data_IF_340506200365
#
_entry.id   IF_340506200365
#
_cell.length_a   1.000
_cell.length_b   1.000
_cell.length_c   1.000
_cell.angle_alpha   90.00
_cell.angle_beta   90.00
_cell.angle_gamma   90.00
#
_symmetry.space_group_name_H-M   'P 1'
#
loop_
_entity.id
_entity.type
_entity.pdbx_description
1 polymer ?
#
# COMPACT_ATOMS: atom_id res chain seq x y z
N UNK A 1 7.19 -14.72 -17.51
CA UNK A 1 6.90 -13.57 -16.99
C UNK A 1 5.53 -13.05 -18.86
N UNK A 2 5.85 -13.72 -19.42
CA UNK A 2 5.96 -12.40 -20.63
C UNK A 2 4.10 -13.32 -21.12
N UNK A 3 3.35 -13.97 -20.16
CA UNK A 3 1.85 -14.73 -20.17
C UNK A 3 1.39 -14.23 -18.21
N UNK A 4 1.95 -13.36 -17.91
CA UNK A 4 0.87 -13.05 -16.56
C UNK A 4 1.10 -11.11 -16.64
N UNK A 5 0.07 -11.08 -15.64
CA UNK A 5 0.00 -9.84 -15.84
C UNK A 5 0.90 -8.78 -14.56
N UNK A 6 1.47 -9.86 -13.53
CA UNK A 6 1.99 -9.04 -12.81
C UNK A 6 3.04 -10.46 -12.15
N UNK A 7 4.47 -10.03 -11.64
CA UNK A 7 5.49 -10.11 -11.08
C UNK A 7 5.54 -10.18 -9.34
N UNK A 8 5.67 -11.18 -8.63
CA UNK A 8 5.50 -10.88 -7.25
C UNK A 8 6.86 -11.19 -6.77
N UNK A 9 7.97 -10.61 -6.32
CA UNK A 9 9.18 -11.22 -5.57
C UNK A 9 9.71 -11.18 -4.42
N UNK A 10 9.29 -12.34 -3.69
CA UNK A 10 9.54 -12.55 -2.42
C UNK A 10 10.76 -13.30 -2.25
N UNK A 11 11.76 -12.51 -1.72
CA UNK A 11 13.16 -12.54 -1.26
C UNK A 11 13.15 -13.33 -0.14
N UNK A 12 13.70 -13.82 0.50
CA UNK A 12 13.99 -14.85 1.27
C UNK A 12 15.32 -15.20 1.46
N UNK A 13 16.43 -14.50 1.01
CA UNK A 13 17.60 -15.12 0.88
C UNK A 13 17.78 -16.34 0.86
N UNK A 14 17.34 -17.15 0.90
CA UNK A 14 17.50 -18.61 0.51
C UNK A 14 18.43 -18.96 -0.51
N UNK A 15 18.95 -18.15 -1.41
CA UNK A 15 19.76 -18.54 -2.69
C UNK A 15 19.19 -18.79 -4.04
N UNK A 16 17.89 -18.64 -3.65
CA UNK A 16 17.21 -18.71 -5.35
C UNK A 16 16.90 -17.54 -6.33
N UNK A 17 17.16 -16.45 -5.78
CA UNK A 17 17.30 -15.07 -6.80
C UNK A 17 18.71 -14.50 -6.14
N UNK A 18 19.40 -14.97 -7.38
CA UNK A 18 20.72 -14.15 -7.90
C UNK A 18 20.66 -12.43 -8.99
N UNK A 19 21.23 -11.76 -8.43
CA UNK A 19 21.16 -10.46 -9.07
C UNK A 19 21.37 -10.55 -10.48
N UNK A 20 21.53 -11.53 -11.21
CA UNK A 20 21.41 -11.78 -12.40
C UNK A 20 19.89 -12.62 -12.61
N UNK A 21 19.09 -13.46 -12.04
CA UNK A 21 17.66 -13.35 -11.96
C UNK A 21 16.71 -12.58 -11.70
N UNK A 22 17.02 -11.42 -10.58
CA UNK A 22 16.47 -10.34 -10.36
C UNK A 22 16.86 -8.99 -11.42
N UNK A 23 17.66 -9.32 -12.30
CA UNK A 23 17.85 -8.10 -13.42
C UNK A 23 17.23 -8.53 -14.30
N UNK A 24 16.79 -9.98 -14.79
CA UNK A 24 15.96 -10.37 -15.80
C UNK A 24 14.87 -10.30 -15.57
N UNK A 25 14.14 -10.90 -14.60
CA UNK A 25 12.82 -10.51 -14.03
C UNK A 25 12.67 -8.75 -14.02
N UNK A 26 13.62 -7.69 -13.97
CA UNK A 26 13.05 -6.53 -13.98
C UNK A 26 12.75 -6.40 -15.68
N UNK A 27 13.97 -6.52 -16.33
CA UNK A 27 14.19 -6.11 -17.61
C UNK A 27 12.92 -6.58 -18.35
N UNK A 28 12.97 -7.92 -18.01
CA UNK A 28 11.99 -8.50 -18.61
C UNK A 28 9.90 -7.84 -18.54
N UNK A 29 9.95 -7.87 -17.00
CA UNK A 29 8.71 -6.77 -16.82
C UNK A 29 8.52 -5.35 -17.36
N UNK A 30 9.66 -4.50 -17.51
CA UNK A 30 9.72 -3.27 -18.24
C UNK A 30 9.41 -3.47 -19.64
N UNK A 31 10.27 -4.76 -20.45
CA UNK A 31 9.91 -4.87 -21.98
C UNK A 31 8.36 -4.83 -21.90
N UNK A 32 7.43 -5.59 -21.25
CA UNK A 32 6.17 -6.14 -21.45
C UNK A 32 5.27 -5.54 -20.80
N UNK A 33 5.57 -4.23 -19.91
CA UNK A 33 4.94 -3.45 -19.67
C UNK A 33 4.18 -4.41 -18.21
N UNK A 34 4.89 -5.07 -17.49
CA UNK A 34 4.34 -6.08 -16.49
C UNK A 34 4.66 -5.16 -15.26
N UNK A 35 3.83 -5.19 -14.05
CA UNK A 35 4.23 -4.99 -12.84
C UNK A 35 5.00 -5.50 -12.45
N UNK A 36 6.40 -5.12 -11.35
CA UNK A 36 7.32 -5.96 -10.66
C UNK A 36 7.18 -5.49 -9.24
N UNK A 37 7.13 -6.23 -8.21
CA UNK A 37 6.63 -6.02 -6.89
C UNK A 37 7.79 -6.63 -5.95
N UNK A 38 8.64 -6.34 -5.43
CA UNK A 38 9.37 -7.19 -4.75
C UNK A 38 9.30 -6.72 -3.13
N UNK A 39 9.20 -7.89 -2.50
CA UNK A 39 9.49 -7.50 -1.01
C UNK A 39 10.97 -8.41 -1.06
N UNK A 40 11.74 -7.12 -0.31
CA UNK A 40 13.28 -7.77 -0.68
C UNK A 40 13.68 -8.37 0.62
N UNK A 41 14.87 -9.58 0.51
CA UNK A 41 15.35 -9.67 2.19
C UNK A 41 16.03 -8.70 2.20
N UNK A 42 16.61 -8.61 3.87
CA UNK A 42 17.27 -7.77 5.14
C UNK A 42 18.66 -8.08 4.02
N UNK A 43 19.17 -6.77 3.64
CA UNK A 43 20.80 -7.13 3.28
C UNK A 43 20.97 -5.37 2.97
N UNK A 44 22.29 -5.15 2.57
CA UNK A 44 22.78 -3.83 2.74
C UNK A 44 22.58 -3.73 1.16
N UNK A 45 22.98 -4.70 0.41
CA UNK A 45 23.02 -4.12 -1.26
C UNK A 45 21.21 -4.54 -1.71
N UNK A 46 20.99 -3.49 -1.67
CA UNK A 46 19.35 -2.59 -2.30
C UNK A 46 19.64 -2.86 -3.94
N UNK A 47 20.65 -2.41 -4.28
CA UNK A 47 20.74 -2.12 -5.71
C UNK A 47 20.50 -3.51 -6.75
N UNK A 48 20.67 -4.79 -6.14
CA UNK A 48 20.11 -5.88 -6.68
C UNK A 48 18.50 -5.97 -7.01
N UNK A 49 17.76 -5.10 -6.24
CA UNK A 49 16.19 -5.02 -6.82
C UNK A 49 15.80 -3.53 -7.28
N UNK A 50 16.46 -3.44 -8.58
CA UNK A 50 16.55 -1.97 -9.37
C UNK A 50 15.74 -2.13 -10.38
N UNK A 51 15.09 -1.51 -10.90
CA UNK A 51 14.33 -1.10 -11.61
C UNK A 51 12.63 -1.99 -11.90
N UNK A 52 12.34 -2.09 -10.27
CA UNK A 52 10.91 -2.96 -10.33
C UNK A 52 9.85 -1.81 -10.26
N UNK A 53 8.82 -2.10 -10.43
CA UNK A 53 7.80 -1.29 -10.26
C UNK A 53 7.33 -0.42 -8.59
N UNK A 54 7.63 -1.85 -7.64
CA UNK A 54 7.66 -1.05 -6.53
C UNK A 54 8.39 -2.00 -5.57
N UNK A 55 8.67 -1.90 -4.37
CA UNK A 55 9.35 -2.44 -3.66
C UNK A 55 8.97 -2.22 -2.11
N UNK A 56 9.00 -2.81 -1.22
CA UNK A 56 8.11 -3.03 -0.06
C UNK A 56 9.29 -3.83 0.94
N UNK A 57 10.46 -3.17 1.53
CA UNK A 57 10.86 -2.91 2.70
C UNK A 57 10.31 -2.80 4.34
N UNK A 58 10.47 -3.86 4.76
CA UNK A 58 9.71 -3.30 6.61
C UNK A 58 10.76 -2.50 7.09
N UNK A 59 10.31 -1.79 8.14
CA UNK A 59 11.27 -1.00 9.01
C UNK A 59 12.59 -1.17 9.10
N UNK A 60 13.18 -2.75 9.54
CA UNK A 60 14.38 -3.04 9.63
C UNK A 60 15.12 -2.96 8.35
N UNK A 61 14.71 -3.03 7.40
CA UNK A 61 15.19 -3.38 5.98
C UNK A 61 15.37 -2.32 5.72
N UNK A 62 14.42 -1.51 5.65
CA UNK A 62 14.77 0.11 5.18
C UNK A 62 15.78 0.87 5.85
N UNK A 63 15.90 0.71 7.62
CA UNK A 63 16.85 1.10 8.03
C UNK A 63 18.19 0.40 7.42
N UNK A 64 18.31 -0.59 7.83
CA UNK A 64 19.78 -1.21 7.44
C UNK A 64 19.94 -0.63 5.81
N UNK A 65 19.05 -0.71 4.71
CA UNK A 65 19.55 -0.54 3.42
C UNK A 65 19.96 1.18 3.19
N UNK A 66 19.25 2.37 4.53
CA UNK A 66 19.09 3.41 4.23
C UNK A 66 20.64 4.07 5.14
N UNK A 67 21.10 3.09 5.65
CA UNK A 67 22.41 3.00 6.96
C UNK A 67 22.28 3.69 7.97
N UNK A 68 20.89 3.74 8.37
CA UNK A 68 20.67 4.52 9.58
C UNK A 68 19.33 3.92 10.68
N UNK A 69 19.23 4.38 12.06
CA UNK A 69 17.53 3.87 12.32
C UNK A 69 16.92 5.07 12.09
N UNK A 70 15.49 4.88 12.27
CA UNK A 70 14.47 5.63 12.50
C UNK A 70 14.19 6.06 14.03
N UNK A 71 14.41 7.44 14.00
CA UNK A 71 14.12 8.37 14.79
C UNK A 71 12.68 8.75 15.05
N UNK A 72 12.18 9.49 13.72
CA UNK A 72 11.15 9.79 13.59
C UNK A 72 10.75 9.74 11.93
N UNK A 73 9.33 10.49 11.60
CA UNK A 73 9.09 10.55 10.57
C UNK A 73 9.80 10.73 9.27
N UNK A 74 10.91 12.12 10.03
CA UNK A 74 11.63 13.04 8.89
C UNK A 74 12.91 11.96 8.35
N UNK A 75 13.23 10.66 9.21
CA UNK A 75 14.00 9.90 8.96
C UNK A 75 13.41 8.66 7.94
N UNK A 76 11.98 8.36 8.06
CA UNK A 76 11.26 7.71 7.23
C UNK A 76 11.68 7.97 5.68
N UNK A 77 11.20 10.18 5.85
CA UNK A 77 10.92 10.28 4.69
C UNK A 77 12.98 10.52 3.86
N UNK A 78 13.66 10.45 4.76
CA UNK A 78 15.30 10.72 4.49
C UNK A 78 15.42 9.23 3.71
N UNK A 79 15.06 8.62 4.46
CA UNK A 79 15.18 6.93 3.66
C UNK A 79 14.58 6.48 2.65
N UNK A 80 13.55 6.82 2.42
CA UNK A 80 12.79 6.49 1.31
C UNK A 80 13.17 7.50 -0.01
N UNK A 81 13.64 8.54 0.34
CA UNK A 81 14.16 9.70 -0.44
C UNK A 81 15.37 9.04 -1.07
N UNK A 82 16.19 8.45 -0.59
CA UNK A 82 17.89 7.54 -0.91
C UNK A 82 17.02 6.54 -1.34
N UNK A 83 16.86 5.61 -1.14
CA UNK A 83 16.65 4.10 -1.70
C UNK A 83 15.45 4.59 -2.84
N UNK A 84 14.44 5.43 -3.07
CA UNK A 84 14.02 5.23 -4.24
C UNK A 84 14.83 5.97 -4.94
N UNK A 85 15.63 6.87 -4.88
CA UNK A 85 16.84 7.45 -6.33
C UNK A 85 17.22 6.48 -6.52
N UNK A 86 17.74 5.40 -5.58
CA UNK A 86 18.77 4.35 -5.52
C UNK A 86 18.37 2.96 -7.19
N UNK A 87 17.37 2.55 -6.09
CA UNK A 87 16.47 1.81 -6.93
C UNK A 87 15.88 2.13 -8.03
N UNK A 88 15.49 3.00 -8.62
CA UNK A 88 14.92 4.03 -9.85
C UNK A 88 13.81 3.18 -9.89
N UNK A 89 13.08 2.71 -8.89
CA UNK A 89 11.27 2.44 -8.92
C UNK A 89 10.74 3.16 -8.80
N UNK A 90 9.33 2.82 -9.29
CA UNK A 90 7.62 3.78 -9.38
C UNK A 90 7.81 4.23 -8.32
N UNK A 91 7.15 3.41 -7.58
CA UNK A 91 6.98 3.61 -5.88
C UNK A 91 7.96 2.71 -5.00
N UNK A 92 7.69 3.35 -3.49
CA UNK A 92 8.47 2.38 -2.74
C UNK A 92 7.40 2.85 -1.66
N UNK A 93 7.27 1.49 -0.95
CA UNK A 93 6.13 1.68 0.41
C UNK A 93 7.45 0.76 1.60
N UNK A 94 7.37 1.16 2.64
CA UNK A 94 8.26 1.29 3.53
C UNK A 94 6.95 0.66 4.94
N UNK A 95 6.67 -0.57 5.35
CA UNK A 95 5.87 -1.15 6.44
C UNK A 95 6.70 -0.51 7.32
N UNK A 96 6.13 -0.33 8.50
CA UNK A 96 5.96 0.73 9.55
C UNK A 96 5.62 0.20 10.56
N UNK A 97 5.32 -1.46 10.87
CA UNK A 97 4.48 -2.39 12.42
C UNK A 97 3.64 -1.41 12.27
N UNK A 98 3.31 -1.57 13.61
CA UNK A 98 2.36 -0.98 14.20
C UNK A 98 1.81 0.89 13.75
N UNK A 99 2.64 1.43 13.27
CA UNK A 99 2.71 2.79 12.55
C UNK A 99 1.93 2.67 11.45
N UNK A 100 1.92 1.78 10.48
CA UNK A 100 0.85 1.44 9.03
C UNK A 100 1.94 0.99 7.94
N UNK A 101 2.04 2.34 7.16
CA UNK A 101 3.26 2.45 6.41
C UNK A 101 3.43 3.41 5.18
N UNK A 102 4.08 3.68 4.55
CA UNK A 102 4.61 5.19 4.23
C UNK A 102 4.27 4.49 2.78
N UNK A 103 3.63 5.23 1.99
CA UNK A 103 3.69 5.08 -0.07
C UNK A 103 4.88 6.49 0.34
N UNK A 104 5.61 6.21 -1.17
CA UNK A 104 6.54 7.27 -1.35
C UNK A 104 6.87 7.25 -2.74
N UNK A 105 6.07 8.03 -3.75
CA UNK A 105 5.83 8.34 -5.09
C UNK A 105 7.17 9.23 -5.13
N UNK A 106 7.05 10.60 -4.73
CA UNK A 106 7.88 11.65 -4.58
C UNK A 106 7.92 12.33 -3.31
N UNK A 107 9.14 13.46 -3.50
CA UNK A 107 8.91 14.26 -1.81
C UNK A 107 7.87 15.18 -2.00
N UNK A 108 7.31 15.20 -3.12
CA UNK A 108 6.06 15.94 -2.64
C UNK A 108 4.44 15.12 -3.16
N UNK A 109 4.88 14.00 -3.14
CA UNK A 109 3.78 12.76 -3.41
C UNK A 109 4.71 11.71 -2.60
N UNK A 110 3.80 11.85 -1.48
CA UNK A 110 3.99 10.26 -0.17
C UNK A 110 3.02 10.85 0.74
N UNK A 111 2.16 9.64 1.70
CA UNK A 111 1.34 9.36 2.14
C UNK A 111 1.86 8.49 3.53
N UNK A 112 1.73 8.58 4.48
CA UNK A 112 1.54 7.48 5.73
C UNK A 112 0.06 7.34 6.15
N UNK A 113 0.16 6.10 5.58
CA UNK A 113 -0.99 4.92 5.75
C UNK A 113 -0.96 4.40 7.45
N UNK A 114 -2.00 4.82 8.28
CA UNK A 114 -1.95 4.08 9.80
C UNK A 114 -1.96 2.96 9.59
N UNK A 115 -2.13 2.20 10.61
CA UNK A 115 -2.51 0.86 10.87
C UNK A 115 -4.20 1.04 11.89
N UNK A 116 -4.80 0.18 11.27
CA UNK A 116 -6.08 -0.20 11.97
C UNK A 116 -5.90 -0.39 13.40
N UNK A 117 -5.93 0.11 14.56
CA UNK A 117 -5.54 -0.09 15.81
C UNK A 117 -6.42 -1.26 16.63
N UNK A 118 -6.23 -2.12 16.08
CA UNK A 118 -6.62 -3.37 16.40
C UNK A 118 -5.88 -4.60 17.38
N UNK A 119 -6.60 -5.23 18.24
CA UNK A 119 -5.91 -6.57 18.80
C UNK A 119 -5.23 -7.03 18.18
N UNK A 120 -3.59 -7.06 18.24
CA UNK A 120 -3.04 -7.98 17.14
C UNK A 120 -2.90 -9.40 18.05
N UNK A 121 -3.11 -10.75 17.58
CA UNK A 121 -2.68 -11.62 18.04
C UNK A 121 -1.20 -12.43 17.29
N UNK A 122 -1.23 -11.72 15.96
CA UNK A 122 0.02 -12.25 15.19
C UNK A 122 0.28 -11.36 14.16
N UNK A 123 1.71 -11.46 13.86
CA UNK A 123 2.09 -10.28 12.99
C UNK A 123 2.80 -11.19 11.93
N UNK A 124 2.72 -12.90 11.56
CA UNK A 124 3.08 -13.86 10.81
C UNK A 124 2.57 -13.93 9.32
N UNK A 125 3.12 -13.33 8.51
CA UNK A 125 2.30 -13.38 7.38
C UNK A 125 1.97 -11.66 6.76
N UNK A 126 1.76 -10.92 7.76
CA UNK A 126 1.15 -9.81 7.28
C UNK A 126 1.70 -9.16 5.85
N UNK A 127 3.05 -9.35 5.92
CA UNK A 127 3.98 -8.57 5.04
C UNK A 127 3.63 -9.26 3.33
N UNK A 128 3.36 -10.46 3.64
CA UNK A 128 3.22 -11.76 2.65
C UNK A 128 1.72 -10.92 1.67
N UNK A 129 1.09 -11.02 2.80
CA UNK A 129 -0.35 -10.29 2.28
C UNK A 129 -0.41 -8.98 1.83
N UNK A 130 0.38 -8.26 2.42
CA UNK A 130 0.52 -6.53 1.69
C UNK A 130 0.91 -7.08 -0.07
N UNK A 131 2.09 -7.82 0.24
CA UNK A 131 2.37 -7.72 -1.04
C UNK A 131 2.03 -8.57 -1.83
N UNK A 132 1.14 -9.38 -1.59
CA UNK A 132 0.24 -10.13 -2.60
C UNK A 132 -0.71 -9.29 -3.11
N UNK A 133 -1.46 -8.61 -2.14
CA UNK A 133 -2.42 -7.53 -2.88
C UNK A 133 -2.33 -6.25 -3.37
N UNK A 134 -0.95 -5.72 -3.19
CA UNK A 134 -0.41 -4.72 -3.97
C UNK A 134 0.31 -5.37 -5.41
N UNK A 135 0.28 -6.64 -5.36
CA UNK A 135 0.54 -7.41 -6.85
C UNK A 135 -0.67 -7.62 -7.72
N UNK A 136 -1.58 -7.90 -6.78
CA UNK A 136 -3.47 -8.40 -7.44
C UNK A 136 -3.82 -7.24 -8.27
N UNK A 137 -3.55 -5.80 -7.13
CA UNK A 137 -4.31 -4.42 -7.38
C UNK A 137 -3.52 -3.76 -8.49
N UNK A 138 -2.42 -3.98 -8.69
CA UNK A 138 -1.19 -3.84 -9.61
C UNK A 138 -1.68 -4.65 -11.27
N UNK A 139 -1.64 -5.39 -11.18
CA UNK A 139 -2.26 -6.49 -12.13
C UNK A 139 -3.25 -6.09 -12.63
N UNK A 140 -4.43 -5.67 -12.02
CA UNK A 140 -5.70 -5.28 -12.35
C UNK A 140 -5.33 -3.47 -12.88
N UNK A 141 -4.54 -2.99 -13.01
CA UNK A 141 -4.22 -1.74 -13.26
C UNK A 141 -5.03 -0.55 -12.10
N UNK A 142 -4.97 -1.09 -11.45
CA UNK A 142 -5.34 -0.01 -10.03
C UNK A 142 -4.29 1.20 -9.76
N UNK A 143 -4.80 1.93 -8.97
CA UNK A 143 -4.27 3.18 -9.03
C UNK A 143 -3.27 2.58 -7.53
N UNK A 144 -2.17 3.03 -7.62
CA UNK A 144 -1.49 3.31 -6.00
C UNK A 144 -1.82 3.23 -4.88
N UNK A 145 -2.01 4.45 -4.60
CA UNK A 145 -3.28 4.57 -3.55
C UNK A 145 -4.75 3.73 -2.94
N UNK A 146 -5.10 3.02 -3.80
CA UNK A 146 -6.10 2.37 -3.94
C UNK A 146 -5.42 0.85 -3.78
N UNK A 147 -4.50 0.43 -4.02
CA UNK A 147 -4.03 -0.47 -4.00
C UNK A 147 -3.17 -0.70 -2.62
N UNK A 148 -2.61 0.46 -2.27
CA UNK A 148 -2.23 0.49 -0.49
C UNK A 148 -2.98 0.43 0.57
N UNK A 149 -4.25 0.94 -0.06
CA UNK A 149 -5.55 1.12 0.75
C UNK A 149 -5.78 -0.61 0.94
N UNK A 150 -5.98 -1.27 -0.25
CA UNK A 150 -6.87 -2.84 -0.11
C UNK A 150 -5.33 -3.53 0.26
N UNK A 151 -4.37 -2.97 0.75
CA UNK A 151 -3.13 -4.11 1.16
C UNK A 151 -3.51 -4.22 2.27
N UNK A 152 -3.49 -2.48 3.05
CA UNK A 152 -3.64 -2.77 4.47
C UNK A 152 -4.42 -2.62 4.92
N UNK A 153 -6.02 -3.26 4.60
CA UNK A 153 -7.05 -3.59 4.92
C UNK A 153 -6.92 -5.15 5.29
N UNK A 154 -6.60 -5.68 4.23
CA UNK A 154 -5.94 -7.41 3.96
C UNK A 154 -5.18 -7.34 4.94
N UNK A 155 -3.98 -6.82 5.61
CA UNK A 155 -3.34 -6.58 6.68
C UNK A 155 -3.58 -6.77 7.95
N UNK A 156 -4.85 -5.71 8.17
CA UNK A 156 -5.73 -5.96 9.19
C UNK A 156 -6.15 -7.09 9.59
N UNK A 157 -6.75 -7.47 8.66
CA UNK A 157 -7.29 -8.78 8.56
C UNK A 157 -6.55 -10.12 9.37
N UNK A 158 -5.13 -9.75 8.42
CA UNK A 158 -4.56 -11.10 8.96
C UNK A 158 -3.78 -11.28 10.54
N UNK A 159 -4.03 -10.08 11.23
CA UNK A 159 -3.38 -9.87 12.69
C UNK A 159 -4.07 -9.97 13.48
N UNK A 160 -5.84 -10.14 12.98
CA UNK A 160 -6.58 -10.80 13.79
C UNK A 160 -6.60 -12.56 13.81
N UNK A 161 -6.02 -12.81 13.45
CA UNK A 161 -6.11 -14.51 13.07
C UNK A 161 -4.68 -15.27 13.70
N UNK A 162 -4.50 -16.05 14.48
CA UNK A 162 -3.67 -16.57 14.96
C UNK A 162 -2.92 -17.45 13.71
N UNK A 163 -2.09 -17.26 13.42
CA UNK A 163 -1.28 -18.09 11.97
C UNK A 163 -1.67 -17.95 11.08
N UNK A 164 -1.13 -17.82 9.56
CA UNK A 164 -1.58 -17.36 8.21
C UNK A 164 -2.60 -17.93 7.70
N UNK A 165 -3.23 -16.97 7.46
CA UNK A 165 -4.97 -17.40 6.67
C UNK A 165 -4.65 -16.70 5.35
N UNK A 166 -4.82 -17.54 4.02
CA UNK A 166 -5.68 -17.12 3.01
C UNK A 166 -6.89 -16.24 2.85
N UNK A 167 -7.06 -15.27 2.49
CA UNK A 167 -8.54 -14.67 2.70
C UNK A 167 -8.90 -14.84 1.00
N UNK A 168 -9.82 -15.12 0.26
CA UNK A 168 -10.43 -15.29 -0.36
C UNK A 168 -10.95 -13.32 -0.95
N UNK A 169 -11.57 -13.56 -2.36
CA UNK A 169 -11.79 -11.86 -3.18
C UNK A 169 -12.73 -11.91 -2.36
N UNK A 170 -14.09 -12.95 -1.80
CA UNK A 170 -15.00 -12.77 -1.47
C UNK A 170 -15.02 -12.34 0.15
N UNK A 171 -14.14 -12.65 0.50
CA UNK A 171 -13.98 -12.20 2.03
C UNK A 171 -13.48 -10.66 2.28
N UNK A 172 -12.45 -10.31 1.72
CA UNK A 172 -12.01 -8.88 1.54
C UNK A 172 -13.17 -8.26 0.94
N UNK A 173 -14.07 -8.55 -0.40
CA UNK A 173 -15.09 -7.93 -0.33
C UNK A 173 -16.44 -7.62 0.64
N UNK A 174 -16.81 -9.08 1.41
CA UNK A 174 -17.56 -8.60 2.13
C UNK A 174 -16.93 -7.75 3.54
N UNK A 175 -15.64 -7.62 3.44
CA UNK A 175 -15.15 -6.64 4.64
C UNK A 175 -15.39 -5.00 4.45
N UNK A 176 -15.75 -5.03 2.86
CA UNK A 176 -16.00 -3.48 2.70
C UNK A 176 -17.69 -4.05 2.59
N UNK A 177 -18.52 -4.38 2.41
CA UNK A 177 -20.10 -4.40 2.09
C UNK A 177 -20.43 -4.54 3.52
N UNK A 178 -19.77 -4.78 4.98
CA UNK A 178 -20.56 -4.60 6.06
C UNK A 178 -20.24 -3.05 6.21
N UNK A 179 -19.55 -2.20 4.96
CA UNK A 179 -19.53 -0.81 5.38
C UNK A 179 -20.61 -0.18 4.52
N UNK A 180 -21.46 -0.72 3.99
CA UNK A 180 -22.72 -0.02 3.28
C UNK A 180 -23.65 0.95 4.16
N UNK A 181 -23.32 0.59 5.29
CA UNK A 181 -24.11 1.65 6.67
C UNK A 181 -23.52 2.23 7.33
N UNK A 182 -22.15 1.61 6.96
CA UNK A 182 -21.27 2.55 8.52
C UNK A 182 -20.05 3.58 6.99
N UNK A 183 -19.93 2.90 6.31
CA UNK A 183 -18.70 3.51 5.17
C UNK A 183 -18.90 4.91 4.56
N UNK A 184 -19.98 5.39 5.18
CA UNK A 184 -19.91 7.04 4.76
C UNK A 184 -19.19 7.80 5.98
N UNK A 185 -18.91 7.24 6.92
CA UNK A 185 -18.00 7.47 8.24
C UNK A 185 -16.58 7.51 7.80
N UNK A 186 -15.44 8.24 7.39
CA UNK A 186 -14.00 8.08 7.03
C UNK A 186 -13.42 8.74 7.88
N UNK A 187 -11.47 8.28 8.00
CA UNK A 187 -10.78 8.67 8.73
C UNK A 187 -10.37 9.89 7.43
N UNK A 188 -9.59 10.82 7.90
CA UNK A 188 -9.34 11.94 6.88
C UNK A 188 -8.04 11.41 5.25
N UNK A 189 -7.61 9.95 5.95
CA UNK A 189 -6.36 9.79 5.39
C UNK A 189 -7.54 8.53 4.45
N UNK A 190 -8.45 7.87 4.88
CA UNK A 190 -9.19 7.32 4.25
C UNK A 190 -10.16 7.69 3.32
N UNK A 191 -10.78 9.23 3.36
CA UNK A 191 -11.49 10.16 2.33
C UNK A 191 -10.42 10.68 1.46
N UNK A 192 -9.22 11.15 1.78
CA UNK A 192 -8.12 11.44 0.80
C UNK A 192 -7.76 10.17 -0.39
N UNK A 193 -7.42 9.08 0.06
CA UNK A 193 -7.55 7.70 -0.53
C UNK A 193 -8.64 7.85 -1.90
N UNK A 194 -9.70 7.79 -1.27
CA UNK A 194 -11.21 7.63 -2.01
C UNK A 194 -11.61 9.62 -2.91
N UNK A 195 -10.99 10.37 -2.63
CA UNK A 195 -11.33 11.52 -3.59
C UNK A 195 -11.06 11.54 -4.95
N UNK A 196 -12.28 11.28 -5.74
CA UNK A 196 -11.38 11.66 -7.33
C UNK A 196 -10.68 12.95 -7.46
N UNK A 197 -9.68 12.80 -7.87
CA UNK A 197 -8.45 13.75 -8.14
C UNK A 197 -9.02 14.72 -9.46
N UNK A 198 -9.66 14.14 -10.24
CA UNK A 198 -10.43 14.59 -11.20
C UNK A 198 -11.79 15.44 -11.52
N UNK A 199 -12.15 15.22 -10.31
CA UNK A 199 -13.90 16.13 -10.16
C UNK A 199 -13.84 16.79 -8.75
N UNK A 200 -14.60 18.08 -8.95
CA UNK A 200 -14.55 18.64 -7.83
C UNK A 200 -14.95 18.36 -6.65
N UNK A 201 -14.77 18.32 -5.19
CA UNK A 201 -15.15 17.97 -4.62
C UNK A 201 -15.60 19.17 -3.47
N UNK A 202 -17.10 18.64 -2.88
CA UNK A 202 -17.38 19.53 -2.02
C UNK A 202 -17.50 19.23 -0.99
N UNK A 203 -16.79 20.20 0.13
CA UNK A 203 -16.93 19.98 1.79
C UNK A 203 -18.15 20.72 2.24
N UNK A 204 -18.70 20.00 3.12
CA UNK A 204 -19.82 20.93 4.17
C UNK A 204 -19.79 20.39 5.26
N UNK A 205 -20.03 21.44 6.45
CA UNK A 205 -20.44 20.76 7.65
C UNK A 205 -21.53 21.54 8.35
N UNK A 206 -21.85 20.10 9.60
CA UNK A 206 -23.48 20.75 9.62
C UNK A 206 -23.99 19.90 11.25
N UNK A 207 -24.91 20.44 12.22
CA UNK A 207 -25.46 19.37 12.84
C UNK A 207 -26.62 18.45 11.76
N UNK A 208 -26.38 17.18 11.76
CA UNK A 208 -27.23 16.47 10.94
C UNK A 208 -27.70 14.90 11.99
N UNK A 209 -28.01 15.65 13.19
CA UNK A 209 -28.56 14.38 14.08
C UNK A 209 -29.60 14.03 13.76
N UNK A 210 -30.58 15.33 13.08
CA UNK A 210 -31.81 14.92 12.60
C UNK A 210 -32.06 15.69 11.38
N UNK A 211 -31.85 14.82 10.30
CA UNK A 211 -32.04 15.38 8.86
C UNK A 211 -33.42 15.56 8.19
N UNK A 212 -33.77 17.20 8.50
CA UNK A 212 -34.44 17.54 7.78
C UNK A 212 -35.23 17.60 6.01
N UNK A 213 -36.32 18.14 5.90
CA UNK A 213 -36.10 18.15 4.16
C UNK A 213 -35.27 19.60 4.20
N UNK A 214 -35.31 20.03 4.79
CA UNK A 214 -34.15 21.26 4.69
C UNK A 214 -32.55 20.57 4.23
N UNK A 215 -32.36 19.83 4.85
CA UNK A 215 -31.00 18.99 4.89
C UNK A 215 -30.85 18.38 4.09
N UNK A 216 -32.09 17.74 3.56
CA UNK A 216 -32.26 17.08 2.15
C UNK A 216 -32.10 18.21 0.89
N UNK A 217 -33.36 19.12 0.81
CA UNK A 217 -32.55 19.77 -0.34
C UNK A 217 -31.91 20.20 -1.02
N UNK A 218 -30.98 21.12 0.32
CA UNK A 218 -29.23 21.62 0.89
C UNK A 218 -28.39 20.88 0.00
N UNK A 219 -28.06 19.73 0.57
CA UNK A 219 -27.53 18.28 -0.21
C UNK A 219 -27.94 17.71 -1.63
N UNK A 220 -29.22 18.17 -1.86
CA UNK A 220 -29.62 17.92 -3.20
C UNK A 220 -28.60 18.80 -4.30
N UNK A 221 -28.80 20.02 -3.48
CA UNK A 221 -28.64 21.55 -4.49
C UNK A 221 -27.24 21.27 -4.90
N UNK A 222 -26.05 20.85 -3.83
CA UNK A 222 -24.79 20.50 -3.37
C UNK A 222 -24.22 19.00 -4.92
N UNK A 223 -25.40 18.53 -4.80
CA UNK A 223 -25.30 17.49 -6.10
C UNK A 223 -24.81 18.32 -7.61
N UNK A 224 -25.40 19.12 -7.49
CA UNK A 224 -26.02 19.92 -8.98
C UNK A 224 -24.63 20.49 -9.43
N UNK A 225 -24.23 21.29 -8.58
CA UNK A 225 -22.59 21.88 -9.07
C UNK A 225 -21.80 21.25 -9.51
#
# INVERSE_FOLDING_TARGET
>A
IPNCDAVIVSDYGKGLLSSATLKAISACGKKNNIPVVGDPRNTTNYKIYQNFTLIKPNRKEAEAAAGFKFKDQNDILKAAKILKTELKVKYLIISLDKDGLLLFSSPQDYHFVAAETQEVFDVVGAGDIVSSVLTFMLAGKAKIEQAVYWAQLAASMEIQHVGVVAFSKNELLQRFDIGETSDKIMTPEQLYLSLPKEKPVIFTNGFFDEISAGHLKFLHQLKTL
#
